data_IF_552698320746
#
_entry.id   IF_552698320746
#
_cell.length_a   1.000
_cell.length_b   1.000
_cell.length_c   1.000
_cell.angle_alpha   90.00
_cell.angle_beta   90.00
_cell.angle_gamma   90.00
#
_symmetry.space_group_name_H-M   'P 1'
#
loop_
_entity.id
_entity.type
_entity.pdbx_description
1 polymer ?
#
# COMPACT_ATOMS: atom_id res chain seq x y z
N UNK A 1 9.15 -5.66 6.95
CA UNK A 1 8.46 -5.02 5.98
C UNK A 1 6.83 -5.08 6.66
N UNK A 2 5.99 -3.81 6.34
CA UNK A 2 4.49 -3.89 6.56
C UNK A 2 3.70 -4.45 5.31
N UNK A 3 2.92 -5.21 5.50
CA UNK A 3 2.16 -4.88 3.94
C UNK A 3 0.61 -4.62 4.51
N UNK A 4 -0.71 -4.21 3.65
CA UNK A 4 -1.39 -4.44 3.88
C UNK A 4 -2.84 -4.77 2.83
N UNK A 5 -3.82 -5.48 3.01
CA UNK A 5 -4.74 -4.87 1.97
C UNK A 5 -5.95 -5.39 2.68
N UNK A 6 -7.38 -5.46 1.85
CA UNK A 6 -8.62 -5.75 2.34
C UNK A 6 -9.53 -6.64 2.28
N UNK A 7 -8.47 -7.90 1.34
CA UNK A 7 -8.31 -9.20 1.58
C UNK A 7 -7.79 -9.49 2.99
N UNK A 8 -8.84 -10.56 3.78
CA UNK A 8 -7.73 -11.29 5.15
C UNK A 8 -6.88 -12.54 4.41
N UNK A 9 -7.27 -13.58 3.59
CA UNK A 9 -6.60 -14.63 3.18
C UNK A 9 -5.68 -14.29 2.30
N UNK A 10 -5.62 -13.18 1.31
CA UNK A 10 -4.93 -13.03 0.26
C UNK A 10 -3.72 -12.22 1.34
N UNK A 11 -3.72 -11.13 2.59
CA UNK A 11 -2.86 -10.88 3.42
C UNK A 11 -2.28 -11.67 3.90
N UNK A 12 -2.53 -12.63 4.83
CA UNK A 12 -2.65 -14.02 5.37
C UNK A 12 -1.04 -15.01 4.31
N UNK A 13 -1.89 -15.09 3.25
CA UNK A 13 -0.65 -15.70 2.25
C UNK A 13 0.27 -15.32 2.18
N UNK A 14 -0.12 -13.91 1.66
CA UNK A 14 1.64 -13.32 1.55
C UNK A 14 2.61 -13.02 2.78
N UNK A 15 2.10 -12.70 3.84
CA UNK A 15 2.61 -12.90 5.43
C UNK A 15 3.56 -13.97 5.24
N UNK A 16 2.72 -15.12 4.97
CA UNK A 16 3.47 -16.47 4.92
C UNK A 16 4.23 -16.54 4.02
N UNK A 17 4.05 -16.42 2.47
CA UNK A 17 5.23 -16.40 1.70
C UNK A 17 6.48 -15.49 2.24
N UNK A 18 6.33 -14.16 2.36
CA UNK A 18 7.30 -13.60 2.92
C UNK A 18 7.77 -14.45 4.44
N UNK A 19 7.50 -14.44 5.57
CA UNK A 19 8.10 -15.27 6.61
C UNK A 19 8.75 -16.08 6.17
N UNK A 20 8.30 -17.06 5.39
CA UNK A 20 9.15 -18.49 4.65
C UNK A 20 10.26 -17.70 4.46
N UNK A 21 10.44 -16.48 3.88
CA UNK A 21 11.98 -15.82 3.47
C UNK A 21 12.55 -15.33 4.71
N UNK A 22 12.38 -15.66 5.73
CA UNK A 22 12.94 -15.35 7.07
C UNK A 22 12.77 -13.75 7.23
N UNK A 23 12.23 -13.32 6.53
CA UNK A 23 11.73 -11.62 6.78
C UNK A 23 10.74 -11.26 7.20
N UNK A 24 11.28 -10.20 8.29
CA UNK A 24 10.21 -10.06 9.26
C UNK A 24 9.05 -8.94 8.41
N UNK A 25 7.69 -9.84 9.28
CA UNK A 25 6.57 -8.71 8.24
C UNK A 25 5.32 -8.42 9.34
N UNK A 26 5.09 -7.41 9.06
CA UNK A 26 3.51 -7.17 10.03
C UNK A 26 2.74 -7.18 9.00
N UNK A 27 1.73 -7.45 8.70
CA UNK A 27 0.63 -7.68 8.17
C UNK A 27 -0.29 -6.91 8.93
N UNK A 28 -0.97 -6.08 8.24
CA UNK A 28 -2.08 -5.42 8.99
C UNK A 28 -3.93 -5.20 7.61
N UNK A 29 -4.88 -5.85 7.87
CA UNK A 29 -5.86 -5.68 7.25
C UNK A 29 -6.74 -4.10 7.16
N UNK A 30 -6.50 -3.56 6.22
CA UNK A 30 -6.62 -2.23 5.93
C UNK A 30 -7.09 -1.86 4.34
N UNK A 31 -8.32 -0.71 4.89
CA UNK A 31 -8.47 -0.06 3.78
C UNK A 31 -8.01 1.28 3.15
N UNK A 32 -7.30 1.55 2.16
CA UNK A 32 -6.32 2.96 1.82
C UNK A 32 -7.17 3.99 1.40
N UNK A 33 -8.64 3.88 0.96
CA UNK A 33 -9.78 4.27 0.65
C UNK A 33 -10.25 4.95 1.91
N UNK A 34 -9.87 4.66 3.01
CA UNK A 34 -10.20 5.24 4.41
C UNK A 34 -9.02 5.75 5.17
N UNK A 35 -9.08 6.93 5.32
CA UNK A 35 -8.07 8.00 6.27
C UNK A 35 -7.77 7.28 7.65
N UNK A 36 -8.21 6.56 8.09
CA UNK A 36 -8.11 6.21 9.90
C UNK A 36 -7.33 4.86 9.66
N UNK A 37 -7.73 3.83 8.38
CA UNK A 37 -6.48 3.05 8.24
C UNK A 37 -5.51 3.14 7.79
N UNK A 38 -5.19 4.42 7.03
CA UNK A 38 -3.90 4.99 6.61
C UNK A 38 -2.94 5.07 7.68
N UNK A 39 -3.64 6.45 8.53
CA UNK A 39 -3.35 6.48 10.31
C UNK A 39 -2.69 5.35 10.77
N UNK A 40 -3.67 4.19 11.23
CA UNK A 40 -3.25 2.92 11.76
C UNK A 40 -2.47 2.26 11.35
N UNK A 41 -2.24 1.98 9.95
CA UNK A 41 -1.01 1.03 9.29
C UNK A 41 0.48 2.17 9.28
N UNK A 42 0.41 3.42 9.21
CA UNK A 42 1.64 3.94 9.21
C UNK A 42 1.86 4.12 10.90
N UNK A 43 0.88 4.24 11.79
CA UNK A 43 1.19 4.04 12.98
C UNK A 43 2.05 3.00 13.70
N UNK A 44 1.49 1.89 13.64
CA UNK A 44 1.99 0.92 13.44
C UNK A 44 2.85 0.11 12.65
N UNK A 45 3.17 0.74 11.71
CA UNK A 45 4.42 0.26 11.37
C UNK A 45 5.64 1.48 11.76
N UNK A 46 5.88 2.24 12.29
CA UNK A 46 6.49 3.16 12.96
C UNK A 46 6.76 2.48 14.42
N UNK A 47 5.56 2.10 15.22
CA UNK A 47 5.73 1.45 16.07
C UNK A 47 6.37 0.00 16.19
N UNK A 48 6.81 -0.71 15.38
CA UNK A 48 7.01 -2.37 15.08
C UNK A 48 8.65 -1.64 14.15
N UNK A 49 8.72 -0.90 13.09
CA UNK A 49 10.51 -0.68 12.42
C UNK A 49 10.92 0.34 12.97
N UNK A 50 10.05 1.40 13.82
CA UNK A 50 10.88 2.74 14.00
C UNK A 50 11.21 4.12 12.74
N UNK A 51 10.59 3.47 11.91
CA UNK A 51 11.26 3.94 10.68
C UNK A 51 10.31 3.51 9.44
N UNK A 52 10.38 4.88 7.88
CA UNK A 52 9.89 4.06 7.08
C UNK A 52 10.51 4.18 5.77
N UNK A 53 11.09 3.70 5.17
CA UNK A 53 12.69 3.97 4.20
C UNK A 53 11.77 4.15 2.47
N UNK A 54 10.74 3.30 2.41
CA UNK A 54 10.03 2.97 0.86
C UNK A 54 8.51 3.27 0.98
N UNK A 55 7.96 3.83 0.59
CA UNK A 55 6.57 4.16 0.13
C UNK A 55 6.22 3.76 -0.79
N UNK A 56 5.24 2.35 -1.20
CA UNK A 56 4.67 1.69 -2.34
C UNK A 56 3.22 1.97 -2.48
N UNK A 57 2.82 2.70 -3.36
CA UNK A 57 1.24 2.55 -3.36
C UNK A 57 0.61 1.84 -4.32
N UNK A 58 0.13 0.66 -4.09
CA UNK A 58 -0.25 -0.15 -5.16
C UNK A 58 -1.56 -1.05 -5.13
N UNK A 59 -2.15 0.09 -4.36
CA UNK A 59 -3.88 -0.30 -4.14
C UNK A 59 -4.70 0.20 -5.32
N UNK A 60 -5.07 -0.83 -6.01
CA UNK A 60 -5.65 -1.10 -7.16
C UNK A 60 -7.24 -1.89 -7.49
N UNK A 61 -7.76 -1.71 -8.15
CA UNK A 61 -8.78 -2.96 -8.61
C UNK A 61 -8.81 -3.26 -9.85
N UNK A 62 -8.39 -4.49 -10.18
CA UNK A 62 -8.14 -4.99 -11.62
C UNK A 62 -9.25 -4.71 -12.58
N UNK A 63 -9.92 -4.10 -12.54
CA UNK A 63 -11.40 -3.79 -12.89
C UNK A 63 -11.31 -2.90 -13.77
N UNK A 64 -11.33 -3.40 -14.94
CA UNK A 64 -11.40 -2.13 -16.29
C UNK A 64 -12.71 -2.31 -16.85
N UNK A 65 -13.38 -1.83 -16.56
CA UNK A 65 -15.04 -1.41 -16.90
C UNK A 65 -14.74 -0.39 -18.47
N UNK A 66 -15.53 -0.66 -19.34
CA UNK A 66 -16.12 0.55 -20.38
C UNK A 66 -16.43 2.03 -19.43
N UNK A 67 -15.94 2.77 -19.97
CA UNK A 67 -16.19 4.06 -18.96
C UNK A 67 -17.80 3.98 -19.35
N UNK A 68 -18.26 3.83 -20.25
CA UNK A 68 -19.93 4.24 -21.00
C UNK A 68 -20.73 3.10 -20.17
N UNK A 69 -20.18 2.50 -19.26
CA UNK A 69 -20.84 1.27 -18.36
C UNK A 69 -20.37 1.32 -17.14
N UNK A 70 -19.41 2.00 -16.98
CA UNK A 70 -19.07 1.97 -15.14
C UNK A 70 -19.81 2.41 -14.16
N UNK A 71 -20.49 2.01 -12.83
CA UNK A 71 -21.47 2.57 -12.70
C UNK A 71 -20.59 3.75 -11.90
N UNK A 72 -21.36 5.13 -11.63
CA UNK A 72 -20.41 6.56 -10.91
C UNK A 72 -19.80 6.05 -9.27
N UNK A 73 -20.88 5.17 -8.61
CA UNK A 73 -20.00 4.70 -7.44
C UNK A 73 -19.00 3.87 -7.74
N UNK A 74 -18.93 3.16 -8.26
CA UNK A 74 -17.34 2.13 -8.82
C UNK A 74 -16.22 3.06 -9.32
N UNK A 75 -16.74 4.18 -10.07
CA UNK A 75 -16.08 5.32 -10.43
C UNK A 75 -15.41 5.95 -9.11
N UNK A 76 -15.73 6.56 -8.22
CA UNK A 76 -15.42 6.97 -7.52
C UNK A 76 -15.10 6.47 -6.38
N UNK A 77 -15.41 4.98 -6.13
CA UNK A 77 -14.49 4.27 -5.53
C UNK A 77 -12.78 4.00 -5.97
N UNK A 78 -13.18 4.29 -7.04
CA UNK A 78 -11.53 3.66 -7.63
C UNK A 78 -10.84 5.41 -8.08
N UNK A 79 -11.55 6.22 -8.14
CA UNK A 79 -10.64 7.34 -7.49
C UNK A 79 -10.03 7.25 -6.11
N UNK A 80 -11.28 7.22 -4.95
CA UNK A 80 -10.87 6.94 -4.05
C UNK A 80 -9.60 6.59 -3.27
N UNK A 81 -9.95 5.16 -3.84
CA UNK A 81 -8.28 4.17 -3.83
C UNK A 81 -7.39 4.70 -4.54
N UNK A 82 -7.06 4.69 -5.64
CA UNK A 82 -6.06 4.85 -6.28
C UNK A 82 -5.16 6.04 -7.07
N UNK A 83 -6.21 7.49 -6.66
CA UNK A 83 -6.03 8.32 -6.34
C UNK A 83 -5.76 9.21 -5.46
N UNK A 84 -6.84 9.28 -4.38
CA UNK A 84 -7.18 9.94 -3.33
C UNK A 84 -6.20 8.92 -2.22
N UNK A 85 -6.06 7.58 -2.26
CA UNK A 85 -5.16 7.12 -1.16
C UNK A 85 -3.83 7.29 -1.39
N UNK A 86 -3.44 7.15 -2.23
CA UNK A 86 -2.15 7.53 -2.82
C UNK A 86 -1.79 8.45 -2.39
N UNK A 87 -2.41 9.57 -2.27
CA UNK A 87 -2.20 11.10 -2.13
C UNK A 87 -1.68 11.49 -0.75
N UNK A 88 -2.90 10.50 -0.35
CA UNK A 88 -3.15 10.38 1.26
C UNK A 88 -2.02 9.45 2.01
N UNK A 89 -1.80 8.13 1.70
CA UNK A 89 -0.71 7.67 2.23
C UNK A 89 0.84 8.30 2.01
N UNK A 90 0.99 9.10 0.82
CA UNK A 90 2.19 9.68 0.55
C UNK A 90 2.28 10.96 2.02
N UNK A 91 1.01 11.39 1.56
CA UNK A 91 0.67 13.11 3.14
C UNK A 91 1.13 11.99 4.61
N UNK A 92 0.70 11.10 4.76
CA UNK A 92 0.82 10.92 6.36
C UNK A 92 2.46 9.99 6.65
N UNK A 93 2.88 9.46 5.32
CA UNK A 93 4.23 9.06 5.45
C UNK A 93 5.01 9.64 5.04
N UNK A 94 5.86 10.84 4.14
CA UNK A 94 6.49 11.97 4.13
C UNK A 94 7.40 12.76 5.10
N UNK A 95 5.78 12.67 6.15
CA UNK A 95 6.55 13.60 7.66
C UNK A 95 8.04 12.41 8.10
N UNK A 96 7.46 11.75 8.11
CA UNK A 96 8.39 10.70 8.63
C UNK A 96 9.32 10.31 8.27
N UNK A 97 9.74 10.45 7.04
CA UNK A 97 10.66 10.51 6.11
C UNK A 97 11.51 11.53 5.72
N UNK A 98 10.79 12.67 5.78
CA UNK A 98 12.16 13.96 6.17
C UNK A 98 12.36 14.26 7.70
N UNK A 99 11.81 13.70 8.62
CA UNK A 99 12.70 13.76 10.14
C UNK A 99 13.70 12.74 10.16
N UNK A 100 13.67 11.54 9.18
CA UNK A 100 14.68 10.76 9.16
C UNK A 100 15.86 10.96 8.39
N UNK A 101 15.82 12.34 7.99
CA UNK A 101 17.18 12.76 6.97
C UNK A 101 17.37 12.43 5.77
N UNK A 102 16.29 11.60 4.82
CA UNK A 102 16.31 10.70 3.73
C UNK A 102 15.47 11.76 2.58
N UNK A 103 15.82 11.25 1.09
CA UNK A 103 14.98 11.84 0.11
C UNK A 103 14.23 10.29 0.00
N UNK A 104 12.85 10.35 1.31
CA UNK A 104 12.12 9.26 1.21
C UNK A 104 11.95 8.80 -0.39
N UNK A 105 12.18 7.64 -1.07
CA UNK A 105 11.71 7.21 -2.31
C UNK A 105 9.92 6.63 -2.15
N UNK A 106 9.17 7.32 -3.04
CA UNK A 106 7.42 6.69 -2.92
C UNK A 106 7.72 6.53 -4.55
N UNK A 107 7.34 5.01 -4.59
CA UNK A 107 6.86 4.20 -6.06
C UNK A 107 5.49 3.57 -6.32
N UNK A 108 4.98 4.64 -7.22
CA UNK A 108 3.71 4.19 -7.62
C UNK A 108 3.73 2.88 -9.01
N UNK A 109 3.55 1.66 -9.03
CA UNK A 109 3.56 1.40 -10.50
C UNK A 109 2.77 1.62 -11.21
N UNK A 110 3.72 2.11 -12.38
CA UNK A 110 2.96 2.64 -13.89
C UNK A 110 2.51 1.14 -14.05
N UNK A 111 0.94 0.75 -14.52
CA UNK A 111 0.68 -0.07 -15.26
C UNK A 111 1.10 -0.21 -16.98
N UNK A 112 1.85 -0.98 -17.35
CA UNK A 112 2.33 -1.46 -18.57
C UNK A 112 2.21 -2.50 -19.18
N UNK A 113 0.81 -3.23 -17.61
CA UNK A 113 0.89 -4.87 -18.16
C UNK A 113 -0.93 -5.24 -17.66
N UNK A 114 -1.28 -5.30 -19.24
CA UNK A 114 -2.99 -5.83 -18.59
C UNK A 114 -3.64 -6.95 -18.14
N UNK A 115 -2.56 -7.49 -17.71
CA UNK A 115 -3.18 -9.23 -17.26
C UNK A 115 -2.12 -9.98 -16.17
N UNK A 116 -1.50 -9.47 -15.68
CA UNK A 116 -0.75 -10.04 -14.23
C UNK A 116 -1.50 -9.27 -12.98
N UNK A 117 -2.17 -9.91 -11.83
CA UNK A 117 -2.58 -10.09 -10.59
C UNK A 117 -1.52 -9.31 -9.69
N UNK A 118 -1.92 -8.37 -9.82
CA UNK A 118 -0.73 -7.26 -9.29
C UNK A 118 -0.24 -8.06 -7.77
N UNK A 119 1.18 -8.52 -7.40
CA UNK A 119 1.53 -8.41 -5.94
C UNK A 119 1.38 -7.52 -5.04
N UNK A 120 1.35 -8.37 -4.30
CA UNK A 120 1.06 -6.88 -3.09
C UNK A 120 2.10 -6.89 -2.02
N UNK A 121 2.98 -5.80 -2.55
CA UNK A 121 4.09 -5.38 -1.48
C UNK A 121 4.49 -4.01 -0.96
N UNK A 122 4.28 -3.40 -0.35
CA UNK A 122 5.12 -2.07 0.16
C UNK A 122 6.59 -2.74 0.69
N UNK A 123 7.64 -2.99 0.41
CA UNK A 123 9.24 -3.33 0.13
C UNK A 123 9.68 -2.59 1.49
N UNK A 124 9.41 -2.50 2.74
CA UNK A 124 10.75 -1.97 3.34
C UNK A 124 11.88 -2.60 3.95
N UNK A 125 12.50 -1.83 2.90
CA UNK A 125 13.92 -2.48 3.24
C UNK A 125 14.94 -1.53 3.95
N UNK A 126 15.90 -2.37 5.04
CA UNK A 126 16.86 -1.99 5.22
C UNK A 126 17.47 -2.18 4.19
N UNK A 127 18.08 -0.61 3.86
CA UNK A 127 19.76 -0.50 3.46
C UNK A 127 20.58 -0.98 4.35
N UNK A 128 21.76 -1.49 4.46
CA UNK A 128 22.92 -1.32 4.94
C UNK A 128 23.51 -0.52 5.09
#
# INVERSE_FOLDING_TARGET
MAIYARGKEALEKAAEAIKAKEIQVLAVHADVAKQEDIKSIVAKTIEKFGRIDVLVNNAGTGRLSDLMQLPEEEFRYNMDLMFFGLIQCSKEVVPYMREQGREGSSISPRSSESNQVAWWTMTLSKRP
#
